data_IF_909095561045
#
_entry.id   IF_909095561045
#
_cell.length_a   1.000
_cell.length_b   1.000
_cell.length_c   1.000
_cell.angle_alpha   90.00
_cell.angle_beta   90.00
_cell.angle_gamma   90.00
#
_symmetry.space_group_name_H-M   'P 1'
#
loop_
_entity.id
_entity.type
_entity.pdbx_description
1 polymer ?
#
# COMPACT_ATOMS: atom_id res chain seq x y z
N UNK A 1 3.42 -23.18 -0.04
CA UNK A 1 2.47 -22.47 -0.35
C UNK A 1 3.08 -21.78 -1.56
N UNK A 2 2.30 -21.04 -2.31
CA UNK A 2 2.36 -20.19 -3.25
C UNK A 2 2.84 -18.87 -2.57
N UNK A 3 3.80 -17.83 -2.81
CA UNK A 3 3.79 -16.23 -2.24
C UNK A 3 2.86 -16.02 -2.28
N UNK A 4 2.02 -15.29 -1.69
CA UNK A 4 0.46 -14.20 -1.30
C UNK A 4 1.50 -13.41 -2.79
N UNK A 5 0.12 -12.76 -3.44
CA UNK A 5 1.12 -11.70 -4.07
C UNK A 5 0.74 -10.90 -3.42
N UNK A 6 2.12 -9.32 -3.88
CA UNK A 6 2.20 -8.21 -2.99
C UNK A 6 0.83 -7.47 -2.48
N UNK A 7 -0.27 -7.40 -3.57
CA UNK A 7 -1.45 -6.88 -3.53
C UNK A 7 -2.06 -7.19 -2.05
N UNK A 8 -2.10 -8.83 -2.23
CA UNK A 8 -2.58 -9.20 -0.89
C UNK A 8 -2.40 -8.80 0.63
N UNK A 9 -0.67 -8.83 0.00
CA UNK A 9 0.11 -8.71 1.67
C UNK A 9 -0.22 -7.28 2.18
N UNK A 10 -0.35 -6.16 1.42
CA UNK A 10 -0.38 -4.98 0.85
C UNK A 10 -1.64 -4.88 1.67
N UNK A 11 -3.23 -5.60 1.08
CA UNK A 11 -4.24 -5.10 1.48
C UNK A 11 -4.21 -6.18 3.16
N UNK A 12 -3.83 -7.36 3.34
CA UNK A 12 -3.13 -7.92 4.91
C UNK A 12 -3.23 -6.59 5.51
N UNK A 13 -2.20 -6.09 5.47
CA UNK A 13 -1.41 -5.09 6.27
C UNK A 13 -2.43 -3.82 6.19
N UNK A 14 -3.25 -3.43 5.60
CA UNK A 14 -3.99 -2.52 5.43
C UNK A 14 -5.59 -2.23 6.74
N UNK A 15 -5.81 -3.83 6.44
CA UNK A 15 -6.64 -4.26 7.28
C UNK A 15 -6.77 -3.58 8.91
N UNK A 16 -5.56 -3.75 9.48
CA UNK A 16 -4.73 -3.40 10.91
C UNK A 16 -4.93 -1.61 11.33
N UNK A 17 -4.95 -1.25 9.79
CA UNK A 17 -4.75 0.37 9.85
C UNK A 17 -4.51 1.38 8.91
N UNK A 18 -4.86 2.69 8.39
CA UNK A 18 -4.07 3.38 7.54
C UNK A 18 -2.56 3.30 7.58
N UNK A 19 -1.77 2.80 6.14
CA UNK A 19 -0.70 2.69 6.24
C UNK A 19 0.63 3.87 5.41
N UNK A 20 1.37 4.33 5.48
CA UNK A 20 2.23 4.67 4.29
C UNK A 20 3.13 3.85 4.04
N UNK A 21 3.35 4.07 2.14
CA UNK A 21 3.97 2.75 1.33
C UNK A 21 5.65 2.52 1.87
N UNK A 22 6.35 3.28 2.75
CA UNK A 22 7.61 3.33 3.75
C UNK A 22 7.10 2.38 4.84
N UNK A 23 6.10 2.50 5.66
CA UNK A 23 5.24 1.53 6.77
C UNK A 23 5.24 0.47 5.88
N UNK A 24 4.13 0.12 4.80
CA UNK A 24 4.34 -1.07 4.11
C UNK A 24 5.42 -1.98 3.57
N UNK A 25 6.56 -0.77 2.98
CA UNK A 25 7.65 -1.36 2.88
C UNK A 25 8.66 -1.96 4.17
N UNK A 26 8.71 -1.35 5.28
CA UNK A 26 8.86 -2.02 6.09
C UNK A 26 8.63 -3.16 6.95
N UNK A 27 6.92 -3.16 6.77
CA UNK A 27 6.47 -4.65 7.12
C UNK A 27 6.94 -5.46 6.65
N UNK A 28 6.89 -5.64 5.10
CA UNK A 28 7.76 -6.81 4.39
C UNK A 28 8.52 -6.81 4.22
N UNK A 29 9.71 -6.15 5.21
CA UNK A 29 10.98 -6.55 5.39
C UNK A 29 12.09 -5.96 3.98
N UNK A 30 11.69 -5.12 3.58
CA UNK A 30 12.35 -4.19 2.35
C UNK A 30 13.16 -2.77 3.27
N UNK A 31 14.28 -3.04 2.76
CA UNK A 31 15.29 -1.57 3.24
C UNK A 31 14.91 -0.33 2.62
N UNK A 32 13.72 -0.89 0.97
CA UNK A 32 13.38 0.48 -0.24
C UNK A 32 12.25 0.18 -0.51
N UNK A 33 11.45 0.98 -1.25
CA UNK A 33 10.37 0.51 -1.94
C UNK A 33 10.47 0.09 -3.32
N UNK A 34 10.53 -1.64 -3.13
CA UNK A 34 10.43 -2.06 -4.50
C UNK A 34 9.61 -1.33 -5.65
N UNK A 35 9.82 -2.30 -6.71
CA UNK A 35 9.32 -1.76 -8.31
C UNK A 35 8.27 -2.66 -8.34
N UNK A 36 8.51 -4.16 -7.47
CA UNK A 36 7.00 -4.67 -7.45
C UNK A 36 5.94 -4.13 -6.60
N UNK A 37 6.30 -3.74 -5.49
CA UNK A 37 5.70 -2.83 -4.55
C UNK A 37 4.49 -1.85 -5.18
N UNK A 38 5.59 -1.01 -5.78
CA UNK A 38 5.00 0.06 -6.41
C UNK A 38 4.26 -0.29 -7.68
N UNK A 39 4.34 -1.36 -8.35
CA UNK A 39 3.04 -2.04 -9.33
C UNK A 39 1.69 -2.35 -8.49
N UNK A 40 1.62 -3.18 -7.32
CA UNK A 40 1.16 -3.37 -6.26
C UNK A 40 -0.29 -2.36 -5.59
N UNK A 41 0.92 -1.44 -5.37
CA UNK A 41 -0.23 -0.09 -4.92
C UNK A 41 -0.88 0.63 -6.37
N UNK A 42 -0.15 1.06 -6.62
CA UNK A 42 -0.77 1.20 -8.11
C UNK A 42 -1.92 0.77 -8.96
N UNK A 43 -1.60 -0.63 -9.19
CA UNK A 43 -2.72 -2.05 -8.84
C UNK A 43 -4.22 -1.08 -7.87
N UNK A 44 -3.83 -1.46 -6.96
CA UNK A 44 -5.04 -1.71 -5.92
C UNK A 44 -5.61 -0.32 -5.63
N UNK A 45 -4.85 1.11 -6.26
CA UNK A 45 -5.34 2.17 -6.35
C UNK A 45 -6.34 2.39 -7.38
N UNK A 46 -5.57 1.89 -8.69
CA UNK A 46 -6.71 1.48 -10.58
C UNK A 46 -7.88 0.56 -9.78
N UNK A 47 -7.99 -0.61 -9.12
CA UNK A 47 -8.72 -1.05 -8.82
C UNK A 47 -9.77 -0.67 -7.67
N UNK A 48 -9.66 0.73 -7.22
CA UNK A 48 -10.36 0.85 -5.60
C UNK A 48 -10.48 0.25 -4.53
N UNK A 49 -9.42 -0.69 -4.45
CA UNK A 49 -9.11 -1.39 -3.43
C UNK A 49 -8.81 -0.69 -2.11
N UNK A 50 -8.19 0.24 -2.47
CA UNK A 50 -7.33 1.17 -1.49
C UNK A 50 -7.71 2.57 -2.00
N UNK A 51 -7.45 3.48 -0.94
CA UNK A 51 -7.56 5.28 -1.29
C UNK A 51 -6.54 6.03 -0.32
N UNK A 52 -6.34 6.68 -1.28
CA UNK A 52 -5.08 7.76 -0.23
C UNK A 52 -5.95 8.43 0.91
N UNK A 53 -5.54 8.55 1.90
CA UNK A 53 -6.06 9.56 2.83
C UNK A 53 -6.18 10.95 3.04
N UNK A 54 -5.43 11.82 1.69
CA UNK A 54 -4.65 12.93 1.88
C UNK A 54 -5.00 13.19 0.02
N UNK A 55 -6.16 12.97 -0.58
CA UNK A 55 -6.51 13.27 -1.90
C UNK A 55 -5.93 14.72 -2.41
N UNK A 56 -6.35 16.03 -1.77
CA UNK A 56 -5.95 16.77 -2.15
C UNK A 56 -3.94 16.88 -2.39
N UNK A 57 -3.78 16.46 -1.41
CA UNK A 57 -2.00 16.44 -1.56
C UNK A 57 -1.38 15.26 -2.01
N UNK A 58 -1.68 14.31 -3.04
CA UNK A 58 -1.04 13.00 -3.35
C UNK A 58 0.48 12.93 -3.41
N UNK A 59 1.25 14.13 -3.20
CA UNK A 59 2.73 13.86 -3.28
C UNK A 59 3.10 14.32 -1.75
N UNK A 60 1.95 14.23 -0.70
CA UNK A 60 2.13 14.60 0.36
C UNK A 60 3.22 13.09 1.41
N UNK A 61 4.28 13.84 2.03
CA UNK A 61 5.22 13.17 2.94
C UNK A 61 4.06 12.22 3.25
N UNK A 62 2.90 12.96 4.25
CA UNK A 62 2.24 12.17 5.30
C UNK A 62 1.31 11.83 4.38
N UNK A 63 1.22 11.22 3.09
CA UNK A 63 0.36 10.47 2.75
C UNK A 63 0.26 9.30 3.61
N UNK A 64 -1.02 8.38 3.34
CA UNK A 64 -1.57 6.96 4.13
C UNK A 64 -2.31 6.63 2.95
N UNK A 65 -2.39 5.52 3.04
CA UNK A 65 -3.44 4.47 2.44
C UNK A 65 -4.15 3.53 3.41
N UNK A 66 -5.28 3.60 3.02
CA UNK A 66 -6.09 2.56 3.39
C UNK A 66 -7.47 1.87 2.69
N UNK A 67 -8.06 0.72 3.07
CA UNK A 67 -8.99 -0.27 2.62
C UNK A 67 -9.93 1.46 2.06
N UNK A 68 -10.74 0.90 1.03
CA UNK A 68 -12.02 1.62 0.07
C UNK A 68 -13.52 0.90 1.00
N UNK A 69 -13.37 -0.11 2.06
CA UNK A 69 -14.66 -0.05 2.43
C UNK A 69 -15.36 0.87 3.06
#
# INVERSE_FOLDING_TARGET
MRPESLEIEVLNLLREGPLSKSEISKHLGHKHISGGLKKAFNQLLKQEEIIQTIPEKPDSRLQRYKLHN
#
